data_IF_965683205687
#
_entry.id   IF_965683205687
#
_cell.length_a   1.000
_cell.length_b   1.000
_cell.length_c   1.000
_cell.angle_alpha   90.00
_cell.angle_beta   90.00
_cell.angle_gamma   90.00
#
_symmetry.space_group_name_H-M   'P 1'
#
loop_
_entity.id
_entity.type
_entity.pdbx_description
1 polymer ?
2 polymer ?
3 polymer ?
4 polymer ?
5 water ?
#
loop_
_entity_poly.entity_id
_entity_poly.type
_entity_poly.pdbx_seq_one_letter_code
_entity_poly.pdbx_strand_id
3 'polydeoxyribonucleotide' '(DG)(DG)(DA)(DA)(DG)(DC)(DC)(DA)(DC)(DA)(DT)(DC)(DC)(DT)(DC)(DT)' ?
4 'polydeoxyribonucleotide' '(DC)(DA)(DG)(DA)(DG)(DG)(DA)(DT)(DG)(DT)(DG)(DG)(DC)(DT)(DT)(DC)' ?
#
# COMPACT_ATOMS: atom_id res chain seq x y z
N UNK A 54 -37.50 9.82 0.19
CA UNK A 54 -36.13 9.44 -0.25
C UNK A 54 -35.58 8.25 0.53
N UNK A 55 -36.04 8.08 1.77
CA UNK A 55 -35.62 6.96 2.61
C UNK A 55 -36.26 5.67 2.12
N UNK A 56 -37.35 5.81 1.37
CA UNK A 56 -38.07 4.66 0.83
C UNK A 56 -37.40 4.08 -0.41
N UNK A 57 -36.72 4.94 -1.17
CA UNK A 57 -36.04 4.51 -2.38
C UNK A 57 -34.78 3.73 -2.01
N UNK A 58 -34.25 3.99 -0.82
CA UNK A 58 -33.01 3.34 -0.36
C UNK A 58 -33.13 3.02 1.13
N UNK A 59 -33.99 2.05 1.48
CA UNK A 59 -34.20 1.64 2.87
C UNK A 59 -32.94 1.13 3.58
N UNK A 60 -32.69 1.67 4.76
CA UNK A 60 -31.53 1.25 5.53
C UNK A 60 -30.18 1.57 4.90
N UNK A 61 -30.13 2.65 4.12
CA UNK A 61 -28.89 3.04 3.48
C UNK A 61 -28.45 4.42 3.92
N UNK A 62 -29.29 5.07 4.72
CA UNK A 62 -28.95 6.39 5.25
C UNK A 62 -28.99 6.29 6.76
N UNK A 63 -28.29 7.19 7.42
CA UNK A 63 -28.24 7.19 8.87
C UNK A 63 -28.18 8.63 9.35
N UNK A 64 -28.53 8.84 10.61
CA UNK A 64 -28.53 10.19 11.15
C UNK A 64 -27.21 10.60 11.76
N UNK A 65 -26.85 11.86 11.51
CA UNK A 65 -25.63 12.43 12.03
C UNK A 65 -26.00 13.14 13.32
N UNK A 66 -25.01 13.53 14.11
CA UNK A 66 -25.32 14.22 15.37
C UNK A 66 -25.96 15.58 15.06
N UNK A 67 -26.14 15.87 13.77
CA UNK A 67 -26.78 17.10 13.34
C UNK A 67 -28.17 16.70 12.83
N UNK A 68 -29.20 17.47 13.18
CA UNK A 68 -30.55 17.15 12.71
C UNK A 68 -30.83 17.55 11.26
N UNK A 69 -29.94 18.34 10.66
CA UNK A 69 -30.13 18.79 9.29
C UNK A 69 -29.39 17.96 8.26
N UNK A 70 -28.75 16.88 8.70
CA UNK A 70 -27.99 16.04 7.78
C UNK A 70 -28.03 14.54 8.01
N UNK A 71 -27.88 13.81 6.91
CA UNK A 71 -27.86 12.35 6.90
C UNK A 71 -26.69 11.92 6.04
N UNK A 72 -26.11 10.77 6.35
CA UNK A 72 -24.98 10.27 5.57
C UNK A 72 -25.15 8.76 5.44
N UNK A 73 -24.62 8.19 4.36
CA UNK A 73 -24.74 6.75 4.13
C UNK A 73 -24.15 5.93 5.27
N UNK A 74 -24.63 4.70 5.40
CA UNK A 74 -24.10 3.82 6.42
C UNK A 74 -22.77 3.29 5.90
N UNK A 75 -21.76 3.28 6.75
CA UNK A 75 -20.46 2.76 6.37
C UNK A 75 -20.26 1.37 6.97
N UNK A 76 -19.35 0.58 6.39
CA UNK A 76 -19.09 -0.76 6.92
C UNK A 76 -18.42 -0.65 8.30
N UNK A 77 -18.71 -1.57 9.20
CA UNK A 77 -18.11 -1.52 10.51
C UNK A 77 -16.59 -1.56 10.34
N UNK A 78 -16.12 -2.54 9.56
CA UNK A 78 -14.69 -2.75 9.30
C UNK A 78 -14.36 -2.70 7.79
N UNK A 79 -13.28 -2.03 7.42
CA UNK A 79 -12.93 -1.98 6.02
C UNK A 79 -11.43 -1.87 5.79
N UNK A 80 -11.01 -2.44 4.67
CA UNK A 80 -9.60 -2.43 4.30
C UNK A 80 -9.11 -1.09 3.84
N UNK A 81 -7.90 -0.76 4.28
CA UNK A 81 -7.31 0.51 3.94
C UNK A 81 -7.03 0.61 2.44
N UNK A 82 -7.43 1.74 1.89
CA UNK A 82 -7.30 2.08 0.48
C UNK A 82 -8.22 1.29 -0.43
N UNK A 83 -9.03 0.41 0.13
CA UNK A 83 -9.95 -0.35 -0.71
C UNK A 83 -11.22 0.49 -0.99
N UNK A 84 -11.81 0.32 -2.16
CA UNK A 84 -13.00 1.07 -2.51
C UNK A 84 -14.15 0.61 -1.61
N UNK A 85 -15.04 1.53 -1.30
CA UNK A 85 -16.17 1.23 -0.44
C UNK A 85 -17.22 0.39 -1.14
N UNK A 86 -18.05 -0.31 -0.35
CA UNK A 86 -19.10 -1.14 -0.95
C UNK A 86 -20.32 -0.32 -1.37
N UNK A 87 -20.42 0.92 -0.85
CA UNK A 87 -21.54 1.81 -1.16
C UNK A 87 -21.06 3.22 -1.35
N UNK A 88 -21.34 3.82 -2.51
CA UNK A 88 -20.90 5.19 -2.72
C UNK A 88 -21.29 5.96 -1.47
N UNK A 89 -20.39 6.74 -0.92
CA UNK A 89 -20.72 7.49 0.28
C UNK A 89 -21.48 8.77 -0.06
N UNK A 90 -22.62 8.96 0.59
CA UNK A 90 -23.47 10.11 0.33
C UNK A 90 -23.82 10.91 1.57
N UNK A 91 -23.83 12.23 1.43
CA UNK A 91 -24.21 13.10 2.53
C UNK A 91 -25.46 13.85 2.09
N UNK A 92 -26.56 13.60 2.79
CA UNK A 92 -27.84 14.24 2.47
C UNK A 92 -28.21 15.37 3.41
N UNK A 93 -28.53 16.52 2.83
CA UNK A 93 -28.93 17.70 3.57
C UNK A 93 -30.45 17.78 3.63
N UNK A 94 -31.00 17.85 4.84
CA UNK A 94 -32.44 17.93 5.02
C UNK A 94 -32.95 19.32 4.70
N UNK A 95 -32.23 20.34 5.17
CA UNK A 95 -32.62 21.71 4.90
C UNK A 95 -32.29 22.10 3.47
N UNK A 96 -32.25 23.39 3.18
CA UNK A 96 -31.96 23.84 1.83
C UNK A 96 -30.48 24.17 1.63
N UNK A 97 -29.81 23.37 0.81
CA UNK A 97 -28.41 23.59 0.53
C UNK A 97 -28.27 23.78 -0.99
N UNK A 98 -27.97 25.02 -1.40
CA UNK A 98 -27.81 25.30 -2.83
C UNK A 98 -26.84 24.36 -3.52
N UNK A 99 -27.24 23.89 -4.69
CA UNK A 99 -26.40 22.99 -5.47
C UNK A 99 -25.07 23.66 -5.83
N UNK A 100 -23.98 22.98 -5.45
CA UNK A 100 -22.65 23.50 -5.72
C UNK A 100 -21.85 23.73 -4.46
N UNK A 101 -22.51 23.65 -3.30
CA UNK A 101 -21.82 23.86 -2.04
C UNK A 101 -20.86 22.70 -1.80
N UNK A 102 -19.65 23.02 -1.36
CA UNK A 102 -18.64 22.01 -1.08
C UNK A 102 -18.93 21.27 0.20
N UNK A 103 -18.68 19.97 0.20
CA UNK A 103 -18.89 19.16 1.39
C UNK A 103 -17.65 18.28 1.58
N UNK A 104 -17.01 18.41 2.73
CA UNK A 104 -15.82 17.61 2.99
C UNK A 104 -15.98 16.72 4.20
N UNK A 105 -15.35 15.57 4.13
CA UNK A 105 -15.39 14.63 5.23
C UNK A 105 -13.96 14.42 5.72
N UNK A 106 -13.80 14.24 7.03
CA UNK A 106 -12.50 14.00 7.65
C UNK A 106 -12.70 12.85 8.61
N UNK A 107 -11.70 11.98 8.71
CA UNK A 107 -11.78 10.83 9.60
C UNK A 107 -10.70 10.98 10.64
N UNK A 108 -10.96 10.49 11.85
CA UNK A 108 -9.98 10.60 12.90
C UNK A 108 -10.40 9.97 14.21
N UNK A 109 -9.49 10.03 15.19
CA UNK A 109 -9.70 9.48 16.52
C UNK A 109 -8.45 9.65 17.38
N UNK A 110 -8.49 9.03 18.56
CA UNK A 110 -7.40 9.06 19.53
C UNK A 110 -6.00 8.91 18.94
N UNK A 111 -5.82 7.89 18.10
CA UNK A 111 -4.53 7.60 17.47
C UNK A 111 -4.19 8.59 16.35
N UNK A 112 -5.10 8.68 15.38
CA UNK A 112 -4.90 9.55 14.24
C UNK A 112 -5.81 10.78 14.32
N UNK A 113 -5.24 11.94 14.62
CA UNK A 113 -6.07 13.13 14.70
C UNK A 113 -6.79 13.36 13.38
N UNK A 114 -6.06 13.24 12.29
CA UNK A 114 -6.67 13.42 10.97
C UNK A 114 -6.09 12.40 9.98
N UNK A 115 -6.80 11.29 9.84
CA UNK A 115 -6.38 10.22 8.95
C UNK A 115 -6.37 10.65 7.50
N UNK A 116 -5.49 10.02 6.72
CA UNK A 116 -5.40 10.34 5.30
C UNK A 116 -6.55 9.71 4.53
N UNK A 117 -7.20 10.52 3.70
CA UNK A 117 -8.34 10.05 2.91
C UNK A 117 -8.12 10.32 1.43
N UNK A 118 -8.95 9.70 0.61
CA UNK A 118 -8.91 9.92 -0.83
C UNK A 118 -10.33 10.33 -1.28
N UNK A 119 -10.41 11.43 -2.02
CA UNK A 119 -11.68 11.90 -2.54
C UNK A 119 -12.66 12.30 -1.43
N UNK A 120 -12.16 12.99 -0.42
CA UNK A 120 -13.01 13.38 0.69
C UNK A 120 -13.78 14.68 0.46
N UNK A 121 -13.74 15.18 -0.78
CA UNK A 121 -14.45 16.39 -1.13
C UNK A 121 -15.48 16.11 -2.21
N UNK A 122 -16.70 16.63 -2.01
CA UNK A 122 -17.79 16.45 -2.97
C UNK A 122 -18.68 17.69 -3.05
N UNK A 123 -19.34 17.84 -4.20
CA UNK A 123 -20.24 18.97 -4.43
C UNK A 123 -21.67 18.56 -4.13
N UNK A 124 -22.35 19.41 -3.37
CA UNK A 124 -23.74 19.18 -2.98
C UNK A 124 -24.68 19.45 -4.17
N UNK A 125 -25.53 18.49 -4.49
CA UNK A 125 -26.47 18.69 -5.58
C UNK A 125 -27.80 17.99 -5.32
N UNK A 126 -28.82 18.82 -5.10
CA UNK A 126 -30.16 18.36 -4.81
C UNK A 126 -30.19 17.79 -3.40
N UNK A 127 -29.63 18.55 -2.47
CA UNK A 127 -29.59 18.14 -1.08
C UNK A 127 -28.75 16.88 -0.88
N UNK A 128 -28.00 16.50 -1.90
CA UNK A 128 -27.16 15.29 -1.82
C UNK A 128 -25.76 15.42 -2.41
N UNK A 129 -24.76 15.19 -1.56
CA UNK A 129 -23.35 15.22 -1.97
C UNK A 129 -22.95 13.75 -2.17
N UNK A 130 -22.71 13.39 -3.42
CA UNK A 130 -22.32 12.03 -3.78
C UNK A 130 -20.81 12.00 -3.91
N UNK A 131 -20.17 11.23 -3.04
CA UNK A 131 -18.72 11.11 -3.07
C UNK A 131 -18.32 10.06 -4.09
N UNK A 132 -17.33 10.41 -4.91
CA UNK A 132 -16.85 9.53 -5.94
C UNK A 132 -15.68 8.69 -5.42
N UNK A 133 -15.98 7.46 -5.00
CA UNK A 133 -14.91 6.58 -4.55
C UNK A 133 -14.07 7.13 -3.40
N UNK A 134 -14.70 7.37 -2.25
CA UNK A 134 -14.00 7.87 -1.08
C UNK A 134 -13.28 6.70 -0.47
N UNK A 135 -12.02 6.89 -0.08
CA UNK A 135 -11.26 5.81 0.54
C UNK A 135 -10.46 6.24 1.74
N UNK A 136 -10.35 5.32 2.70
CA UNK A 136 -9.58 5.55 3.90
C UNK A 136 -8.21 4.92 3.71
N UNK A 137 -7.18 5.75 3.67
CA UNK A 137 -5.81 5.29 3.49
C UNK A 137 -5.18 5.07 4.86
N UNK A 138 -5.28 6.11 5.70
CA UNK A 138 -4.75 6.04 7.07
C UNK A 138 -5.46 4.98 7.90
N UNK A 139 -4.76 4.41 8.89
CA UNK A 139 -5.36 3.38 9.75
C UNK A 139 -5.90 3.89 11.09
N UNK A 140 -6.96 3.26 11.59
CA UNK A 140 -7.59 3.69 12.84
C UNK A 140 -7.00 3.14 14.13
N UNK A 141 -6.21 2.08 14.04
CA UNK A 141 -5.63 1.54 15.25
C UNK A 141 -6.36 0.28 15.67
N UNK A 142 -5.62 -0.70 16.16
CA UNK A 142 -6.19 -1.97 16.59
C UNK A 142 -7.44 -1.79 17.44
N UNK A 143 -8.51 -2.48 17.06
CA UNK A 143 -9.77 -2.40 17.77
C UNK A 143 -10.26 -0.98 18.01
N UNK A 144 -10.13 -0.12 17.01
CA UNK A 144 -10.58 1.25 17.15
C UNK A 144 -11.31 1.74 15.89
N UNK A 145 -12.09 2.80 16.02
CA UNK A 145 -12.83 3.31 14.87
C UNK A 145 -12.56 4.78 14.64
N UNK A 146 -12.96 5.23 13.46
CA UNK A 146 -12.79 6.61 13.08
C UNK A 146 -14.11 7.35 13.24
N UNK A 147 -14.02 8.62 13.59
CA UNK A 147 -15.22 9.42 13.73
C UNK A 147 -15.19 10.39 12.56
N UNK A 148 -16.16 10.26 11.66
CA UNK A 148 -16.19 11.14 10.52
C UNK A 148 -16.67 12.51 10.91
N UNK A 149 -16.10 13.52 10.29
CA UNK A 149 -16.51 14.88 10.57
C UNK A 149 -16.90 15.51 9.25
N UNK A 150 -18.17 15.42 8.93
CA UNK A 150 -18.66 16.02 7.71
C UNK A 150 -18.73 17.52 7.91
N UNK A 151 -18.55 18.27 6.83
CA UNK A 151 -18.58 19.71 6.94
C UNK A 151 -19.06 20.32 5.64
N UNK A 152 -20.30 20.80 5.68
CA UNK A 152 -20.92 21.44 4.53
C UNK A 152 -20.55 22.91 4.57
N UNK A 153 -19.88 23.37 3.52
CA UNK A 153 -19.42 24.74 3.46
C UNK A 153 -20.44 25.77 2.98
N UNK A 154 -21.46 25.98 3.81
CA UNK A 154 -22.48 26.97 3.53
C UNK A 154 -21.91 28.27 4.08
N UNK A 155 -22.78 29.19 4.44
CA UNK A 155 -22.33 30.46 4.98
C UNK A 155 -23.33 30.91 6.02
N UNK A 156 -23.01 30.71 7.32
CA UNK A 156 -21.77 30.08 7.78
C UNK A 156 -21.74 28.58 7.50
N UNK A 157 -20.56 27.96 7.64
CA UNK A 157 -20.37 26.53 7.41
C UNK A 157 -21.07 25.70 8.49
N UNK A 158 -21.41 24.46 8.15
CA UNK A 158 -22.09 23.57 9.09
C UNK A 158 -21.29 22.28 9.34
N UNK A 159 -21.36 21.77 10.57
CA UNK A 159 -20.64 20.55 10.92
C UNK A 159 -21.54 19.47 11.46
N UNK A 160 -21.35 18.24 10.96
CA UNK A 160 -22.13 17.10 11.40
C UNK A 160 -21.17 15.95 11.65
N UNK A 161 -21.37 15.21 12.74
CA UNK A 161 -20.51 14.10 13.09
C UNK A 161 -21.22 12.75 13.05
N UNK A 162 -20.45 11.72 12.72
CA UNK A 162 -20.92 10.33 12.63
C UNK A 162 -19.88 9.56 13.45
N UNK A 163 -20.13 9.47 14.76
CA UNK A 163 -19.23 8.80 15.71
C UNK A 163 -19.03 7.31 15.53
N UNK A 164 -17.86 6.83 15.96
CA UNK A 164 -17.52 5.40 15.88
C UNK A 164 -18.11 4.85 14.60
N UNK A 165 -17.70 5.40 13.48
CA UNK A 165 -18.24 4.99 12.20
C UNK A 165 -17.58 3.76 11.57
N UNK A 166 -16.30 3.88 11.24
CA UNK A 166 -15.65 2.76 10.55
C UNK A 166 -14.25 2.46 11.06
N UNK A 167 -13.92 1.17 11.10
CA UNK A 167 -12.58 0.77 11.51
C UNK A 167 -11.79 0.42 10.25
N UNK A 168 -10.64 1.06 10.08
CA UNK A 168 -9.81 0.82 8.90
C UNK A 168 -8.50 0.15 9.29
N UNK A 169 -8.26 -1.00 8.68
CA UNK A 169 -7.03 -1.76 8.93
C UNK A 169 -6.40 -2.20 7.61
N UNK A 170 -5.15 -2.64 7.67
CA UNK A 170 -4.43 -3.06 6.48
C UNK A 170 -5.00 -4.27 5.75
N UNK A 171 -5.78 -5.10 6.42
CA UNK A 171 -6.36 -6.26 5.74
C UNK A 171 -7.86 -6.05 5.63
N UNK A 172 -8.40 -5.39 6.65
CA UNK A 172 -9.83 -5.14 6.70
C UNK A 172 -10.54 -6.43 7.06
N UNK A 173 -11.86 -6.49 6.92
CA UNK A 173 -12.61 -7.71 7.24
C UNK A 173 -12.00 -8.88 6.48
N UNK A 174 -11.62 -9.93 7.20
CA UNK A 174 -10.97 -11.06 6.54
C UNK A 174 -11.43 -12.45 6.98
N UNK A 175 -11.35 -13.39 6.05
CA UNK A 175 -11.72 -14.80 6.27
C UNK A 175 -10.89 -15.43 7.39
N UNK A 176 -11.55 -16.03 8.40
CA UNK A 176 -10.82 -16.66 9.51
C UNK A 176 -9.77 -17.66 9.04
N UNK A 177 -8.56 -17.52 9.55
CA UNK A 177 -7.43 -18.36 9.17
C UNK A 177 -7.66 -19.81 9.58
N UNK A 190 39.12 -7.49 11.09
CA UNK A 190 37.78 -8.13 10.97
C UNK A 190 37.03 -7.71 9.71
N UNK A 191 36.46 -8.67 9.01
CA UNK A 191 35.70 -8.41 7.78
C UNK A 191 34.89 -9.63 7.35
N UNK A 192 33.58 -9.43 7.20
CA UNK A 192 32.68 -10.50 6.79
C UNK A 192 32.32 -10.46 5.31
N UNK A 193 31.87 -11.60 4.80
CA UNK A 193 31.53 -11.75 3.39
C UNK A 193 30.10 -11.31 3.06
N UNK A 194 29.75 -11.41 1.79
CA UNK A 194 28.42 -11.04 1.34
C UNK A 194 27.40 -11.87 2.07
N UNK A 195 27.50 -13.18 1.91
CA UNK A 195 26.59 -14.11 2.54
C UNK A 195 26.26 -13.63 3.95
N UNK A 196 27.30 -13.23 4.68
CA UNK A 196 27.12 -12.75 6.05
C UNK A 196 26.47 -11.38 6.09
N UNK A 197 26.84 -10.51 5.17
CA UNK A 197 26.26 -9.17 5.12
C UNK A 197 24.82 -9.22 4.63
N UNK A 198 24.55 -10.01 3.61
CA UNK A 198 23.19 -10.13 3.10
C UNK A 198 22.29 -10.70 4.18
N UNK A 199 22.83 -11.63 4.98
CA UNK A 199 22.06 -12.25 6.04
C UNK A 199 21.66 -11.22 7.09
N UNK A 200 22.62 -10.46 7.57
CA UNK A 200 22.34 -9.44 8.58
C UNK A 200 21.30 -8.53 7.98
N UNK A 201 21.50 -8.18 6.71
CA UNK A 201 20.59 -7.30 6.00
C UNK A 201 19.18 -7.87 5.93
N UNK A 202 19.06 -9.12 5.49
CA UNK A 202 17.76 -9.76 5.37
C UNK A 202 17.01 -9.94 6.68
N UNK A 203 17.65 -9.61 7.79
CA UNK A 203 17.01 -9.77 9.10
C UNK A 203 16.68 -8.43 9.72
N UNK A 204 17.50 -7.43 9.42
CA UNK A 204 17.34 -6.09 9.96
C UNK A 204 16.06 -5.89 10.76
N UNK A 205 14.91 -5.89 10.09
CA UNK A 205 13.63 -5.71 10.77
C UNK A 205 13.52 -6.61 12.01
N UNK A 206 14.02 -7.84 11.92
CA UNK A 206 13.98 -8.79 13.04
C UNK A 206 14.69 -8.23 14.28
N UNK A 207 16.02 -8.27 14.23
CA UNK A 207 16.86 -7.79 15.32
C UNK A 207 16.64 -6.31 15.65
N UNK A 208 16.51 -5.47 14.64
CA UNK A 208 16.29 -4.05 14.84
C UNK A 208 15.09 -3.81 15.75
N UNK A 209 14.01 -4.53 15.48
CA UNK A 209 12.79 -4.41 16.29
C UNK A 209 13.00 -5.03 17.67
N UNK A 210 13.42 -6.30 17.70
CA UNK A 210 13.65 -6.99 18.96
C UNK A 210 14.48 -6.15 19.93
N UNK A 211 15.75 -5.99 19.59
CA UNK A 211 16.69 -5.23 20.40
C UNK A 211 16.25 -3.81 20.77
N UNK A 212 15.26 -3.29 20.04
CA UNK A 212 14.77 -1.94 20.33
C UNK A 212 13.29 -1.95 20.70
N UNK B 37 13.59 -20.74 5.20
CA UNK B 37 14.98 -20.45 5.69
C UNK B 37 15.03 -19.07 6.35
N UNK B 38 13.87 -18.59 6.78
CA UNK B 38 13.78 -17.28 7.41
C UNK B 38 13.17 -16.26 6.47
N UNK B 39 12.95 -15.02 6.93
CA UNK B 39 12.36 -13.98 6.08
C UNK B 39 13.34 -13.54 4.98
N UNK B 40 12.84 -13.45 3.75
CA UNK B 40 13.66 -13.06 2.61
C UNK B 40 12.80 -12.25 1.61
N UNK B 41 13.35 -11.15 1.11
CA UNK B 41 12.61 -10.33 0.14
C UNK B 41 13.17 -10.55 -1.27
N UNK B 42 12.27 -10.67 -2.24
CA UNK B 42 12.66 -10.89 -3.63
C UNK B 42 13.93 -10.15 -4.04
N UNK B 43 13.98 -8.84 -3.88
CA UNK B 43 15.19 -8.13 -4.29
C UNK B 43 16.45 -8.63 -3.59
N UNK B 44 16.29 -9.29 -2.45
CA UNK B 44 17.44 -9.80 -1.73
C UNK B 44 17.83 -11.17 -2.29
N UNK B 45 16.82 -11.99 -2.52
CA UNK B 45 17.02 -13.30 -3.09
C UNK B 45 17.81 -13.10 -4.37
N UNK B 46 17.25 -12.35 -5.31
CA UNK B 46 17.94 -12.08 -6.56
C UNK B 46 19.38 -11.69 -6.28
N UNK B 47 19.57 -10.84 -5.28
CA UNK B 47 20.91 -10.39 -4.96
C UNK B 47 21.80 -11.60 -4.62
N UNK B 48 21.19 -12.66 -4.11
CA UNK B 48 21.95 -13.85 -3.78
C UNK B 48 22.41 -14.48 -5.10
N UNK B 49 21.46 -14.93 -5.91
CA UNK B 49 21.76 -15.53 -7.20
C UNK B 49 22.81 -14.71 -7.98
N UNK B 50 22.85 -13.41 -7.73
CA UNK B 50 23.81 -12.56 -8.42
C UNK B 50 25.16 -12.55 -7.73
N UNK B 51 25.24 -13.23 -6.59
CA UNK B 51 26.48 -13.31 -5.83
C UNK B 51 26.92 -14.77 -5.78
N UNK B 52 26.28 -15.58 -6.63
CA UNK B 52 26.56 -17.01 -6.71
C UNK B 52 27.01 -17.37 -8.13
N UNK B 53 28.33 -17.36 -8.35
CA UNK B 53 28.92 -17.66 -9.65
C UNK B 53 28.23 -18.83 -10.36
N UNK B 54 27.61 -19.71 -9.59
CA UNK B 54 26.92 -20.89 -10.13
C UNK B 54 25.67 -20.57 -10.95
N UNK B 55 25.00 -19.47 -10.62
CA UNK B 55 23.77 -19.09 -11.31
C UNK B 55 23.91 -18.26 -12.58
N UNK B 56 25.08 -17.67 -12.76
CA UNK B 56 25.37 -16.82 -13.92
C UNK B 56 24.73 -17.28 -15.22
N UNK B 57 24.35 -18.54 -15.27
CA UNK B 57 23.72 -19.08 -16.45
C UNK B 57 22.41 -18.35 -16.78
N UNK B 58 21.48 -18.37 -15.83
CA UNK B 58 20.17 -17.75 -16.02
C UNK B 58 20.02 -16.30 -15.54
N UNK B 59 20.95 -15.81 -14.73
CA UNK B 59 20.86 -14.45 -14.26
C UNK B 59 22.24 -13.90 -13.99
N UNK B 60 22.52 -12.71 -14.51
CA UNK B 60 23.84 -12.13 -14.31
C UNK B 60 23.88 -10.62 -14.45
N UNK B 61 24.91 -10.00 -13.86
CA UNK B 61 25.08 -8.57 -13.96
C UNK B 61 25.30 -8.29 -15.43
N UNK B 62 25.27 -7.03 -15.83
CA UNK B 62 25.45 -6.68 -17.23
C UNK B 62 26.70 -5.82 -17.38
N UNK B 63 27.38 -5.58 -16.28
CA UNK B 63 28.58 -4.77 -16.32
C UNK B 63 28.31 -3.30 -16.08
N UNK B 64 27.07 -2.85 -16.33
CA UNK B 64 26.71 -1.46 -16.12
C UNK B 64 26.15 -1.30 -14.71
N UNK B 65 26.82 -0.47 -13.89
CA UNK B 65 26.37 -0.25 -12.52
C UNK B 65 25.78 -1.49 -11.87
N UNK B 66 24.55 -1.38 -11.36
CA UNK B 66 23.88 -2.51 -10.71
C UNK B 66 22.80 -3.07 -11.60
N UNK B 67 22.89 -2.79 -12.89
CA UNK B 67 21.92 -3.31 -13.85
C UNK B 67 22.16 -4.81 -13.99
N UNK B 68 21.12 -5.57 -14.32
CA UNK B 68 21.29 -7.01 -14.48
C UNK B 68 20.20 -7.59 -15.35
N UNK B 69 20.43 -8.79 -15.87
CA UNK B 69 19.44 -9.42 -16.72
C UNK B 69 19.06 -10.82 -16.25
N UNK B 70 17.83 -11.19 -16.55
CA UNK B 70 17.31 -12.50 -16.20
C UNK B 70 17.36 -13.31 -17.48
N UNK B 71 18.59 -13.64 -17.90
CA UNK B 71 18.79 -14.43 -19.11
C UNK B 71 17.77 -15.56 -19.22
N UNK B 72 17.41 -16.18 -18.09
CA UNK B 72 16.41 -17.25 -18.08
C UNK B 72 15.34 -17.04 -17.00
N UNK B 73 14.32 -16.22 -17.31
CA UNK B 73 13.22 -15.92 -16.39
C UNK B 73 12.65 -17.14 -15.68
N UNK B 74 12.00 -17.99 -16.47
CA UNK B 74 11.36 -19.20 -15.96
C UNK B 74 12.19 -19.92 -14.89
N UNK B 75 13.51 -19.88 -15.01
CA UNK B 75 14.36 -20.55 -14.04
C UNK B 75 14.30 -19.82 -12.69
N UNK B 76 14.70 -18.55 -12.73
CA UNK B 76 14.69 -17.69 -11.55
C UNK B 76 13.31 -17.82 -10.92
N UNK B 77 12.30 -17.73 -11.77
CA UNK B 77 10.93 -17.87 -11.32
C UNK B 77 10.81 -19.16 -10.51
N UNK B 78 11.39 -20.24 -11.07
CA UNK B 78 11.34 -21.55 -10.43
C UNK B 78 12.01 -21.59 -9.06
N UNK B 79 13.21 -21.04 -8.96
CA UNK B 79 13.91 -21.04 -7.69
C UNK B 79 13.16 -20.21 -6.66
N UNK B 80 12.76 -19.00 -7.04
CA UNK B 80 12.04 -18.11 -6.14
C UNK B 80 10.80 -18.78 -5.59
N UNK B 81 10.02 -19.40 -6.48
CA UNK B 81 8.82 -20.10 -6.02
C UNK B 81 9.19 -21.15 -4.99
N UNK B 82 10.38 -21.73 -5.17
CA UNK B 82 10.88 -22.77 -4.27
C UNK B 82 11.29 -22.16 -2.94
N UNK B 83 12.02 -21.05 -2.99
CA UNK B 83 12.47 -20.38 -1.78
C UNK B 83 11.27 -19.85 -0.98
N UNK B 84 10.12 -19.73 -1.64
CA UNK B 84 8.90 -19.24 -0.97
C UNK B 84 7.88 -20.34 -0.83
N UNK B 85 8.23 -21.54 -1.29
CA UNK B 85 7.32 -22.68 -1.21
C UNK B 85 6.05 -22.30 -1.98
N UNK B 86 6.28 -21.79 -3.18
CA UNK B 86 5.22 -21.37 -4.07
C UNK B 86 5.46 -22.09 -5.39
N UNK B 87 4.90 -23.29 -5.54
CA UNK B 87 5.05 -24.10 -6.76
C UNK B 87 4.66 -23.34 -8.03
N UNK B 88 3.42 -22.85 -8.05
CA UNK B 88 2.89 -22.13 -9.18
C UNK B 88 3.72 -20.92 -9.63
N UNK B 89 4.60 -20.45 -8.75
CA UNK B 89 5.43 -19.29 -9.08
C UNK B 89 5.99 -19.35 -10.49
N UNK B 90 6.04 -18.19 -11.14
CA UNK B 90 6.54 -18.09 -12.51
C UNK B 90 7.04 -16.67 -12.69
N UNK B 91 7.35 -16.29 -13.93
CA UNK B 91 7.87 -14.95 -14.17
C UNK B 91 6.81 -13.88 -14.32
N UNK B 92 5.64 -14.26 -14.79
CA UNK B 92 4.57 -13.28 -14.95
C UNK B 92 4.29 -12.70 -13.56
N UNK B 93 4.20 -13.58 -12.58
CA UNK B 93 3.93 -13.15 -11.22
C UNK B 93 5.17 -12.55 -10.59
N UNK B 94 6.33 -13.14 -10.83
CA UNK B 94 7.56 -12.61 -10.27
C UNK B 94 7.84 -11.19 -10.80
N UNK B 95 7.55 -10.93 -12.07
CA UNK B 95 7.79 -9.58 -12.60
C UNK B 95 6.83 -8.57 -11.92
N UNK B 96 5.67 -9.04 -11.46
CA UNK B 96 4.76 -8.15 -10.75
C UNK B 96 5.52 -7.63 -9.52
N UNK B 97 5.96 -8.56 -8.68
CA UNK B 97 6.73 -8.17 -7.51
C UNK B 97 7.80 -7.16 -7.85
N UNK B 98 8.50 -7.36 -8.96
CA UNK B 98 9.55 -6.40 -9.33
C UNK B 98 8.97 -5.02 -9.57
N UNK B 99 7.79 -5.00 -10.16
CA UNK B 99 7.14 -3.74 -10.45
C UNK B 99 6.81 -2.99 -9.17
N UNK B 100 6.36 -3.71 -8.13
CA UNK B 100 6.05 -3.06 -6.85
C UNK B 100 7.27 -2.36 -6.31
N UNK B 101 8.46 -2.60 -6.87
CA UNK B 101 9.63 -1.93 -6.32
C UNK B 101 9.87 -0.62 -7.01
N UNK B 102 9.19 -0.38 -8.14
CA UNK B 102 9.42 0.84 -8.90
C UNK B 102 9.17 2.06 -8.05
N UNK B 103 7.99 2.06 -7.43
CA UNK B 103 7.56 3.11 -6.52
C UNK B 103 8.57 3.21 -5.38
N UNK B 104 8.63 2.15 -4.58
CA UNK B 104 9.50 2.02 -3.42
C UNK B 104 10.98 2.28 -3.68
N UNK B 105 11.32 2.60 -4.93
CA UNK B 105 12.69 2.89 -5.34
C UNK B 105 13.78 1.91 -4.89
N UNK B 106 13.55 0.64 -5.16
CA UNK B 106 14.49 -0.39 -4.80
C UNK B 106 15.07 -0.96 -6.09
N UNK B 107 14.21 -1.12 -7.09
CA UNK B 107 14.59 -1.60 -8.40
C UNK B 107 13.80 -0.90 -9.49
N UNK B 108 14.49 -0.52 -10.56
CA UNK B 108 13.85 0.11 -11.70
C UNK B 108 14.08 -0.82 -12.87
N UNK B 109 13.26 -0.69 -13.92
CA UNK B 109 13.40 -1.51 -15.12
C UNK B 109 14.18 -0.71 -16.16
N UNK B 110 14.88 -1.40 -17.07
CA UNK B 110 15.62 -0.71 -18.12
C UNK B 110 14.76 -0.74 -19.37
N UNK B 111 14.51 0.46 -19.90
CA UNK B 111 13.69 0.62 -21.10
C UNK B 111 14.27 -0.06 -22.33
N UNK B 112 13.49 -0.97 -22.92
CA UNK B 112 13.91 -1.65 -24.13
C UNK B 112 14.65 -2.96 -23.98
N UNK B 113 15.30 -3.18 -22.85
CA UNK B 113 16.05 -4.42 -22.65
C UNK B 113 15.32 -5.50 -21.87
N UNK B 114 14.55 -6.30 -22.60
CA UNK B 114 13.80 -7.41 -22.03
C UNK B 114 14.57 -8.11 -20.90
N UNK B 115 13.87 -8.42 -19.82
CA UNK B 115 14.45 -9.09 -18.65
C UNK B 115 15.56 -8.29 -17.99
N UNK B 116 15.72 -7.04 -18.41
CA UNK B 116 16.76 -6.21 -17.81
C UNK B 116 16.21 -5.21 -16.81
N UNK B 117 16.76 -5.27 -15.60
CA UNK B 117 16.37 -4.37 -14.53
C UNK B 117 17.62 -3.73 -13.98
N UNK B 118 17.53 -3.15 -12.80
CA UNK B 118 18.67 -2.49 -12.17
C UNK B 118 18.35 -2.14 -10.74
N UNK B 119 19.31 -2.35 -9.85
CA UNK B 119 19.11 -2.01 -8.45
C UNK B 119 19.32 -0.51 -8.39
N UNK B 120 18.38 0.20 -7.77
CA UNK B 120 18.50 1.64 -7.67
C UNK B 120 18.75 2.12 -6.27
N UNK B 121 18.61 1.22 -5.29
CA UNK B 121 18.88 1.59 -3.90
C UNK B 121 20.40 1.75 -3.79
N UNK B 122 20.89 2.16 -2.62
CA UNK B 122 22.33 2.35 -2.46
C UNK B 122 23.00 1.09 -1.93
N UNK B 123 23.16 0.11 -2.80
CA UNK B 123 23.80 -1.15 -2.44
C UNK B 123 25.21 -0.92 -1.91
N UNK B 124 25.89 0.09 -2.41
CA UNK B 124 27.24 0.35 -1.93
C UNK B 124 27.25 0.64 -0.44
N UNK B 125 26.36 1.53 -0.01
CA UNK B 125 26.29 1.89 1.40
C UNK B 125 25.77 0.72 2.21
N UNK B 126 24.95 -0.12 1.59
CA UNK B 126 24.42 -1.28 2.28
C UNK B 126 25.42 -2.44 2.43
N UNK B 127 26.24 -2.66 1.41
CA UNK B 127 27.19 -3.75 1.44
C UNK B 127 28.66 -3.36 1.46
N UNK B 128 28.99 -2.19 0.91
CA UNK B 128 30.37 -1.75 0.91
C UNK B 128 31.16 -1.95 -0.36
N UNK B 129 30.60 -2.66 -1.32
CA UNK B 129 31.32 -2.90 -2.55
C UNK B 129 30.87 -2.05 -3.71
N UNK B 130 31.82 -1.39 -4.36
CA UNK B 130 31.50 -0.58 -5.52
C UNK B 130 31.14 -1.63 -6.55
N UNK B 131 30.46 -1.23 -7.64
CA UNK B 131 30.08 -2.21 -8.67
C UNK B 131 31.23 -3.10 -9.15
N UNK B 132 32.39 -2.51 -9.41
CA UNK B 132 33.54 -3.27 -9.89
C UNK B 132 34.08 -4.25 -8.84
N UNK B 133 34.34 -3.73 -7.64
CA UNK B 133 34.85 -4.57 -6.56
C UNK B 133 34.00 -5.82 -6.46
N UNK B 134 32.69 -5.63 -6.37
CA UNK B 134 31.79 -6.76 -6.28
C UNK B 134 31.87 -7.60 -7.55
N UNK B 135 31.74 -6.96 -8.70
CA UNK B 135 31.80 -7.66 -9.98
C UNK B 135 33.02 -8.57 -10.03
N UNK B 136 34.13 -8.09 -9.49
CA UNK B 136 35.36 -8.87 -9.46
C UNK B 136 35.10 -10.23 -8.82
N UNK B 137 34.82 -10.21 -7.51
CA UNK B 137 34.54 -11.43 -6.74
C UNK B 137 33.54 -12.38 -7.41
#
# INVERSE_FOLDING_TARGET
>A
MRIPVDASTSRRFTPPSTALSPGKMSEALPLGAPDAGAALAGKLRSGDRSMVEVLADHPGELVRTDSPNFLCSVLPTHWRCNKTLPIAFKVVALGDVPDGTLVTVMAGNDENYSAELRNATAAMKNQVARFNDLRFVGRSGRGKSFTLTITVFTNPPQVATYHRAIKITVDGPREPRRHRQKLDDQTKPGSLSFSERLSELEQLRRTAMRVSPHHPAPTPNPRASLNHSTAFNPQPQSQMQD
>B
PNHKPKGTFKDYVRDRADLNKDKPVIPAAALAGYTGSGPIQLWQFLLELLTDKSCQSFISWTGDGWEFKLSDPDEVARRWGKRKNKPKMNYEKLSRGLRYYYDKNIIHKTAGKRYVYRFVCDLQSLLGYTPEELHAMLDVKPDADE
#
